data_IF_119082682455
#
_entry.id   IF_119082682455
#
_cell.length_a   1.000
_cell.length_b   1.000
_cell.length_c   1.000
_cell.angle_alpha   90.00
_cell.angle_beta   90.00
_cell.angle_gamma   90.00
#
_symmetry.space_group_name_H-M   'P 1'
#
loop_
_entity.id
_entity.type
_entity.pdbx_description
1 polymer ?
#
# COMPACT_ATOMS: atom_id res chain seq x y z
N UNK A 1 -3.57 -25.46 86.21
CA UNK A 1 -2.75 -24.93 85.62
C UNK A 1 -2.22 -25.15 83.88
N UNK A 2 -3.10 -26.23 83.85
CA UNK A 2 -3.32 -26.58 82.47
C UNK A 2 -4.37 -25.97 81.73
N UNK A 3 -5.46 -25.36 82.26
CA UNK A 3 -6.27 -25.21 81.57
C UNK A 3 -6.22 -23.88 81.06
N UNK A 4 -5.43 -22.49 81.56
CA UNK A 4 -5.14 -21.41 80.60
C UNK A 4 -4.22 -21.68 79.54
N UNK A 5 -3.40 -22.79 79.59
CA UNK A 5 -2.49 -23.29 78.87
C UNK A 5 -3.60 -23.72 77.68
N UNK A 6 -4.66 -24.18 77.78
CA UNK A 6 -5.42 -25.18 76.73
C UNK A 6 -6.26 -23.40 75.57
N UNK A 7 -6.43 -22.75 76.44
CA UNK A 7 -6.82 -21.56 75.97
C UNK A 7 -6.32 -21.04 74.98
N UNK A 8 -5.11 -20.82 75.49
CA UNK A 8 -4.14 -19.80 75.22
C UNK A 8 -4.05 -20.21 74.10
N UNK A 9 -3.87 -21.77 74.02
CA UNK A 9 -3.75 -22.36 72.50
C UNK A 9 -4.29 -21.93 71.29
N UNK A 10 -6.59 -21.97 72.01
CA UNK A 10 -6.97 -22.41 71.17
C UNK A 10 -7.57 -20.74 70.27
N UNK A 11 -7.04 -19.74 71.10
CA UNK A 11 -7.00 -18.64 71.04
C UNK A 11 -6.02 -18.10 70.06
N UNK A 12 -4.80 -18.78 69.79
CA UNK A 12 -3.73 -18.43 69.06
C UNK A 12 -4.31 -19.44 67.59
N UNK A 13 -5.13 -20.42 67.35
CA UNK A 13 -5.38 -21.23 66.33
C UNK A 13 -6.38 -20.17 65.92
N UNK A 14 -7.43 -19.78 66.61
CA UNK A 14 -8.56 -18.96 66.20
C UNK A 14 -8.00 -17.56 65.37
N UNK A 15 -6.73 -16.80 66.19
CA UNK A 15 -5.75 -16.21 65.66
C UNK A 15 -5.39 -16.28 64.17
N UNK A 16 -4.84 -16.98 63.82
CA UNK A 16 -4.30 -17.72 62.73
C UNK A 16 -5.66 -18.18 61.52
N UNK A 17 -6.57 -18.57 62.14
CA UNK A 17 -7.48 -19.25 61.23
C UNK A 17 -8.15 -17.59 60.77
N UNK A 18 -8.40 -16.69 61.59
CA UNK A 18 -8.87 -15.61 60.97
C UNK A 18 -7.81 -14.52 60.56
N UNK A 19 -6.75 -14.99 60.41
CA UNK A 19 -5.48 -13.75 59.87
C UNK A 19 -5.64 -14.73 58.34
N UNK A 20 -5.92 -16.51 58.14
CA UNK A 20 -6.04 -17.06 56.87
C UNK A 20 -7.77 -16.46 56.65
N UNK A 21 -8.92 -16.10 56.84
CA UNK A 21 -10.31 -16.07 56.85
C UNK A 21 -9.43 -14.16 55.61
N UNK A 22 -9.00 -13.42 56.71
CA UNK A 22 -9.05 -12.34 55.78
C UNK A 22 -8.42 -12.05 54.60
N UNK A 23 -7.08 -12.97 54.87
CA UNK A 23 -6.25 -13.44 54.40
C UNK A 23 -6.37 -13.65 52.28
N UNK A 24 -8.04 -14.38 52.77
CA UNK A 24 -8.29 -15.56 51.35
C UNK A 24 -9.13 -13.96 50.87
N UNK A 25 -10.51 -13.28 51.73
CA UNK A 25 -11.14 -12.36 51.32
C UNK A 25 -10.45 -11.20 50.74
N UNK A 26 -8.96 -11.02 50.97
CA UNK A 26 -8.30 -9.46 50.25
C UNK A 26 -7.98 -10.60 48.87
N UNK A 27 -7.34 -11.66 49.46
CA UNK A 27 -7.03 -11.97 47.91
C UNK A 27 -7.90 -11.98 46.82
N UNK A 28 -9.03 -12.46 46.86
CA UNK A 28 -10.61 -12.72 46.43
C UNK A 28 -10.90 -11.05 45.96
N UNK A 29 -10.77 -10.14 46.78
CA UNK A 29 -11.24 -8.80 46.11
C UNK A 29 -9.78 -8.39 45.31
N UNK A 30 -8.29 -8.23 45.47
CA UNK A 30 -7.49 -8.26 44.59
C UNK A 30 -7.70 -9.02 42.77
N UNK A 31 -8.48 -9.97 43.42
CA UNK A 31 -8.82 -11.06 41.59
C UNK A 31 -9.73 -10.37 41.07
N UNK A 32 -10.96 -9.93 41.85
CA UNK A 32 -12.31 -9.42 40.93
C UNK A 32 -11.87 -7.95 40.29
N UNK A 33 -11.11 -7.20 41.31
CA UNK A 33 -10.21 -5.97 41.56
C UNK A 33 -9.45 -5.85 39.24
N UNK A 34 -8.53 -7.32 39.64
CA UNK A 34 -8.01 -7.19 38.33
C UNK A 34 -8.37 -8.04 37.33
N UNK A 35 -9.38 -8.64 37.76
CA UNK A 35 -10.75 -8.92 36.42
C UNK A 35 -11.65 -8.29 35.65
N UNK A 36 -11.91 -7.00 36.70
CA UNK A 36 -12.64 -6.22 36.13
C UNK A 36 -11.78 -5.16 35.34
N UNK A 37 -10.42 -4.67 35.79
CA UNK A 37 -9.47 -3.87 35.09
C UNK A 37 -8.93 -4.31 34.04
N UNK A 38 -8.50 -5.65 33.51
CA UNK A 38 -8.43 -6.88 32.07
C UNK A 38 -9.88 -6.34 32.07
N UNK A 39 -11.20 -6.90 32.04
CA UNK A 39 -12.74 -6.58 30.99
C UNK A 39 -12.49 -4.96 30.07
N UNK A 40 -12.24 -3.94 30.90
CA UNK A 40 -12.26 -2.91 30.63
C UNK A 40 -11.48 -2.39 29.59
N UNK A 41 -10.20 -3.19 30.03
CA UNK A 41 -9.14 -2.78 28.62
C UNK A 41 -9.54 -3.56 27.58
N UNK A 42 -9.94 -4.69 27.59
CA UNK A 42 -10.36 -5.82 26.12
C UNK A 42 -11.68 -4.64 25.75
N UNK A 43 -12.27 -4.30 26.01
CA UNK A 43 -13.61 -3.59 25.57
C UNK A 43 -13.06 -2.60 24.75
N UNK A 44 -12.11 -1.65 26.14
CA UNK A 44 -11.75 -0.20 25.35
C UNK A 44 -10.67 -0.64 23.89
N UNK A 45 -9.59 -1.51 24.12
CA UNK A 45 -8.74 -1.85 23.12
C UNK A 45 -9.34 -2.80 22.00
N UNK A 46 -10.17 -3.19 22.06
CA UNK A 46 -10.99 -3.73 20.57
C UNK A 46 -11.69 -3.02 19.56
N UNK A 47 -12.45 -1.79 20.69
CA UNK A 47 -12.78 -1.00 20.14
C UNK A 47 -11.83 -0.10 19.19
N UNK A 48 -10.38 0.67 19.59
CA UNK A 48 -9.77 1.11 19.41
C UNK A 48 -8.64 -0.07 18.37
N UNK A 49 -8.98 -1.36 17.87
CA UNK A 49 -7.98 -1.68 17.18
C UNK A 49 -8.84 -1.61 16.00
N UNK A 50 -9.76 -1.73 16.00
CA UNK A 50 -10.44 -1.74 14.45
C UNK A 50 -10.33 -0.35 13.77
N UNK A 51 -10.30 0.53 14.60
CA UNK A 51 -9.77 1.82 14.11
C UNK A 51 -7.83 1.55 13.64
N UNK A 52 -7.58 1.31 14.13
CA UNK A 52 -5.98 1.08 13.91
C UNK A 52 -5.96 0.02 12.92
N UNK A 53 -6.65 -1.03 12.47
CA UNK A 53 -6.17 -1.83 11.43
C UNK A 53 -6.72 -0.86 10.00
N UNK A 54 -8.37 -0.35 9.97
CA UNK A 54 -8.52 0.76 9.08
C UNK A 54 -6.92 1.55 8.44
N UNK A 55 -6.64 2.44 9.77
CA UNK A 55 -5.52 2.85 9.48
C UNK A 55 -4.23 2.29 8.83
N UNK A 56 -3.74 0.92 8.99
CA UNK A 56 -2.76 0.30 8.77
C UNK A 56 -3.09 0.15 7.35
N UNK A 57 -4.07 -0.13 7.18
CA UNK A 57 -3.88 -0.99 5.64
C UNK A 57 -4.57 0.78 4.75
N UNK A 58 -4.98 1.99 5.44
CA UNK A 58 -4.45 2.96 4.81
C UNK A 58 -3.45 3.46 3.99
N UNK A 59 -2.43 2.86 5.21
CA UNK A 59 -0.69 2.91 5.12
C UNK A 59 -0.30 2.26 4.32
N UNK A 60 -0.67 1.32 4.49
CA UNK A 60 0.03 0.28 3.51
C UNK A 60 -0.52 0.10 1.91
N UNK A 61 -1.46 0.49 1.96
CA UNK A 61 -2.01 0.93 0.21
C UNK A 61 -1.56 2.09 -0.20
N UNK A 62 -1.55 3.59 0.73
CA UNK A 62 -0.44 4.75 0.38
C UNK A 62 0.84 4.40 0.14
N UNK A 63 1.13 3.87 0.92
CA UNK A 63 2.77 2.72 0.58
C UNK A 63 3.19 2.80 -0.62
N UNK A 64 2.56 1.26 -1.21
CA UNK A 64 2.14 0.24 -2.03
C UNK A 64 1.94 1.06 -3.48
N UNK A 65 1.15 2.40 -3.70
CA UNK A 65 1.31 2.98 -4.37
C UNK A 65 2.36 3.97 -4.73
N UNK A 66 3.10 4.55 -3.52
CA UNK A 66 4.15 5.02 -3.59
C UNK A 66 5.07 4.10 -4.35
N UNK A 67 5.60 3.51 -3.82
CA UNK A 67 6.57 2.04 -4.15
C UNK A 67 6.04 2.10 -5.92
N UNK A 68 5.18 1.87 -6.37
CA UNK A 68 4.62 1.51 -7.59
C UNK A 68 5.14 2.46 -8.66
N UNK A 69 5.06 3.42 -8.65
CA UNK A 69 4.89 5.05 -8.94
C UNK A 69 6.20 5.25 -9.31
N UNK A 70 7.43 5.34 -8.10
CA UNK A 70 8.71 5.81 -7.94
C UNK A 70 9.45 4.28 -9.02
N UNK A 71 9.23 3.46 -8.59
CA UNK A 71 9.72 2.19 -9.90
C UNK A 71 9.14 2.47 -11.25
N UNK A 72 8.01 2.72 -11.63
CA UNK A 72 7.28 3.27 -12.84
C UNK A 72 8.36 4.40 -13.17
N UNK A 73 8.45 5.39 -12.55
CA UNK A 73 9.64 6.53 -13.15
C UNK A 73 10.70 6.29 -12.67
N UNK A 74 11.53 5.21 -12.84
CA UNK A 74 13.33 4.87 -12.45
C UNK A 74 12.96 4.50 -14.00
N UNK A 75 12.09 3.58 -14.23
CA UNK A 75 11.59 2.96 -15.83
C UNK A 75 12.01 3.51 -16.78
N UNK A 76 11.26 4.64 -16.78
CA UNK A 76 11.18 5.70 -18.18
C UNK A 76 11.99 6.76 -17.52
N UNK A 77 12.85 7.06 -16.45
CA UNK A 77 14.03 7.48 -16.57
C UNK A 77 14.57 6.85 -17.38
N UNK A 78 15.20 5.49 -17.23
CA UNK A 78 16.38 4.52 -17.56
C UNK A 78 15.89 4.42 -19.27
N UNK A 79 14.64 4.21 -19.80
CA UNK A 79 14.27 4.69 -21.16
C UNK A 79 14.78 5.84 -21.90
N UNK A 80 14.37 6.96 -21.08
CA UNK A 80 14.54 8.03 -21.48
C UNK A 80 16.07 8.46 -21.31
N UNK A 81 17.32 8.06 -20.70
CA UNK A 81 18.50 8.08 -20.74
C UNK A 81 18.84 6.92 -22.36
N UNK A 82 18.40 5.77 -22.56
CA UNK A 82 18.88 5.47 -22.87
C UNK A 82 18.68 6.23 -24.53
N UNK A 83 17.15 6.54 -24.71
CA UNK A 83 17.40 7.20 -26.11
C UNK A 83 17.73 8.91 -25.95
N UNK A 84 18.10 9.24 -24.96
CA UNK A 84 19.22 10.50 -24.92
C UNK A 84 20.40 9.89 -25.72
N UNK A 85 20.98 8.92 -25.40
CA UNK A 85 22.27 8.56 -25.66
C UNK A 85 22.44 7.88 -27.03
N UNK A 86 21.33 7.57 -27.45
CA UNK A 86 20.72 7.24 -29.41
C UNK A 86 20.83 8.25 -30.12
N UNK A 87 20.00 9.56 -29.39
CA UNK A 87 20.16 10.63 -29.99
C UNK A 87 21.32 11.66 -30.18
N UNK A 88 22.13 11.12 -29.32
CA UNK A 88 23.82 12.11 -29.62
C UNK A 88 24.46 11.52 -30.13
N UNK A 89 24.41 9.63 -30.37
CA UNK A 89 25.34 8.92 -30.76
C UNK A 89 24.67 8.96 -32.84
N UNK A 90 23.91 9.33 -32.84
CA UNK A 90 22.93 9.38 -34.17
C UNK A 90 23.79 10.72 -35.27
N UNK A 91 23.16 11.92 -33.92
CA UNK A 91 23.62 12.79 -34.61
C UNK A 91 24.61 13.98 -34.96
N UNK A 92 25.92 13.35 -33.80
CA UNK A 92 27.02 13.77 -33.65
C UNK A 92 26.83 15.27 -32.70
N UNK A 93 25.53 15.14 -31.77
CA UNK A 93 25.62 16.20 -31.23
C UNK A 93 24.56 16.01 -30.24
N UNK A 94 23.88 17.36 -29.50
CA UNK A 94 23.00 17.19 -27.73
C UNK A 94 21.60 17.41 -28.69
N UNK A 95 21.67 17.99 -29.51
CA UNK A 95 19.84 18.14 -30.26
C UNK A 95 19.97 17.80 -32.11
N UNK A 96 18.76 17.59 -32.19
CA UNK A 96 18.51 17.29 -33.45
C UNK A 96 18.62 18.71 -34.76
N UNK A 97 19.51 18.92 -35.30
CA UNK A 97 19.57 19.81 -36.14
C UNK A 97 18.15 19.63 -36.70
N UNK A 98 17.71 21.28 -36.83
CA UNK A 98 16.77 21.69 -38.07
C UNK A 98 16.73 21.12 -39.01
N UNK A 99 18.06 21.79 -39.92
CA UNK A 99 18.15 21.67 -41.44
C UNK A 99 18.30 20.14 -41.88
N UNK A 100 17.92 18.95 -41.10
CA UNK A 100 17.56 17.36 -41.35
C UNK A 100 16.59 17.09 -42.24
N UNK A 101 16.79 17.43 -43.26
CA UNK A 101 15.75 17.16 -44.51
C UNK A 101 16.43 16.69 -45.96
N UNK A 102 16.30 15.94 -45.99
CA UNK A 102 15.03 15.55 -46.12
C UNK A 102 15.33 14.49 -44.45
N UNK A 103 14.12 14.14 -43.62
CA UNK A 103 14.42 13.48 -42.22
C UNK A 103 15.08 11.90 -42.72
N UNK A 104 16.37 12.06 -42.05
CA UNK A 104 16.67 10.39 -42.13
C UNK A 104 15.55 9.59 -41.23
N UNK A 105 15.71 8.51 -41.84
CA UNK A 105 14.74 7.52 -40.91
C UNK A 105 14.90 6.99 -39.63
N UNK A 106 16.34 6.80 -39.20
CA UNK A 106 16.53 6.93 -38.14
C UNK A 106 16.58 8.10 -37.19
N UNK A 107 16.38 9.09 -37.61
CA UNK A 107 16.01 10.42 -37.15
C UNK A 107 14.00 10.23 -36.58
N UNK A 108 13.82 9.98 -37.67
CA UNK A 108 12.25 9.73 -37.65
C UNK A 108 11.43 9.16 -36.40
N UNK A 109 12.48 7.65 -36.48
CA UNK A 109 12.27 6.33 -35.46
C UNK A 109 12.56 7.17 -34.08
N UNK A 110 13.60 7.95 -33.76
CA UNK A 110 14.15 8.82 -32.88
C UNK A 110 13.15 9.74 -31.89
N UNK A 111 12.85 10.65 -32.93
CA UNK A 111 11.28 11.53 -32.45
C UNK A 111 10.59 10.22 -32.31
N UNK A 112 9.70 9.71 -33.11
CA UNK A 112 8.77 8.90 -32.31
C UNK A 112 8.60 7.78 -31.45
N UNK A 113 9.79 7.95 -31.05
CA UNK A 113 10.11 6.98 -29.17
C UNK A 113 10.36 8.08 -28.49
N UNK A 114 10.70 9.24 -28.58
CA UNK A 114 10.81 10.57 -27.75
C UNK A 114 9.14 10.68 -27.67
N UNK A 115 8.07 11.04 -28.55
CA UNK A 115 7.11 11.38 -28.42
C UNK A 115 6.04 10.92 -27.91
N UNK A 116 6.87 9.49 -27.54
CA UNK A 116 5.90 8.35 -26.71
C UNK A 116 6.15 8.21 -24.98
N UNK A 117 7.63 8.78 -25.27
CA UNK A 117 8.51 8.55 -23.79
C UNK A 117 7.99 9.85 -22.82
N UNK A 118 7.97 11.41 -23.45
CA UNK A 118 8.22 12.66 -22.67
C UNK A 118 6.81 12.75 -22.12
N UNK A 119 5.77 12.03 -22.93
CA UNK A 119 4.09 12.11 -22.10
C UNK A 119 4.36 11.15 -20.57
N UNK A 120 4.92 9.92 -20.96
CA UNK A 120 4.93 8.86 -20.16
C UNK A 120 6.06 9.40 -18.91
N UNK A 121 6.95 9.85 -19.02
CA UNK A 121 7.84 10.82 -18.08
C UNK A 121 7.22 12.08 -17.33
N UNK A 122 6.46 12.68 -17.98
CA UNK A 122 5.96 13.74 -17.37
C UNK A 122 4.31 13.23 -16.13
N UNK A 123 3.25 11.77 -17.09
CA UNK A 123 2.71 11.48 -15.91
C UNK A 123 3.63 10.85 -14.88
N UNK A 124 4.65 9.84 -14.74
CA UNK A 124 5.21 9.10 -13.82
C UNK A 124 6.00 10.45 -13.17
N UNK A 125 6.30 11.54 -13.35
CA UNK A 125 6.57 12.19 -12.14
C UNK A 125 5.58 13.42 -11.65
N UNK A 126 4.37 13.27 -12.36
CA UNK A 126 2.90 13.66 -12.14
C UNK A 126 2.56 13.08 -10.56
N UNK A 127 2.07 11.51 -10.93
CA UNK A 127 2.15 10.01 -10.31
C UNK A 127 2.79 10.12 -8.96
N UNK A 128 4.27 10.07 -9.12
CA UNK A 128 5.44 10.47 -7.98
C UNK A 128 4.84 11.21 -7.05
N UNK A 129 4.89 12.69 -7.62
CA UNK A 129 4.49 13.57 -6.50
C UNK A 129 2.86 13.38 -5.69
N UNK A 130 2.29 13.17 -6.17
CA UNK A 130 0.86 12.53 -6.15
C UNK A 130 0.79 11.55 -5.19
N UNK A 131 1.63 10.39 -5.13
CA UNK A 131 1.37 8.83 -4.21
C UNK A 131 2.60 9.47 -3.30
N UNK A 132 3.50 10.19 -3.04
CA UNK A 132 4.42 10.45 -1.96
C UNK A 132 3.82 11.72 -0.88
N UNK A 133 2.98 13.09 -1.58
CA UNK A 133 1.93 13.75 -0.98
C UNK A 133 1.04 12.68 -0.15
N UNK A 134 0.04 11.80 -0.64
CA UNK A 134 -0.37 11.06 -0.22
C UNK A 134 0.00 10.13 1.25
N UNK A 135 1.07 9.41 0.73
CA UNK A 135 1.76 8.79 1.69
C UNK A 135 2.08 9.71 2.89
N UNK A 136 2.92 10.82 2.75
CA UNK A 136 3.07 11.71 3.57
C UNK A 136 1.63 12.05 4.70
N UNK A 137 0.75 12.62 3.94
CA UNK A 137 -0.23 12.52 4.65
C UNK A 137 -0.91 11.82 5.44
N UNK A 138 -1.29 10.38 4.94
CA UNK A 138 -1.58 9.01 5.89
C UNK A 138 -0.38 9.36 7.06
N UNK A 139 0.89 9.53 6.94
CA UNK A 139 1.78 8.93 7.84
C UNK A 139 1.21 10.24 9.06
N UNK A 140 1.20 11.37 8.88
CA UNK A 140 0.77 12.45 9.60
C UNK A 140 -0.48 12.35 10.51
N UNK A 141 -1.51 11.74 9.79
CA UNK A 141 -2.92 10.80 10.24
C UNK A 141 -2.46 9.50 10.80
N UNK A 142 -1.30 8.78 10.83
CA UNK A 142 -1.21 7.76 11.82
C UNK A 142 -0.12 8.24 13.07
N UNK A 143 0.18 9.43 12.37
CA UNK A 143 1.39 9.88 14.08
C UNK A 143 0.79 9.65 15.48
N UNK A 144 1.63 8.73 16.24
CA UNK A 144 0.91 8.66 17.89
C UNK A 144 0.22 7.43 17.49
N UNK A 145 -0.45 6.24 16.96
CA UNK A 145 -0.80 5.38 16.72
C UNK A 145 0.18 4.41 17.34
N UNK A 146 1.67 4.32 16.72
CA UNK A 146 2.61 3.01 17.29
C UNK A 146 2.81 3.32 18.58
N UNK A 147 2.96 4.44 19.37
CA UNK A 147 2.99 4.97 20.57
C UNK A 147 1.73 4.72 21.41
N UNK A 148 0.51 4.91 21.15
CA UNK A 148 -0.24 4.11 21.45
C UNK A 148 -0.78 2.74 21.64
N UNK A 149 -0.58 2.32 20.39
CA UNK A 149 -0.34 0.50 20.53
C UNK A 149 0.14 0.47 21.77
N UNK A 150 1.88 0.81 21.33
CA UNK A 150 2.61 -0.30 22.98
C UNK A 150 2.55 0.59 24.03
N UNK A 151 1.66 1.60 24.11
CA UNK A 151 1.05 1.58 25.48
C UNK A 151 -0.21 0.89 25.98
N UNK A 152 -1.15 0.21 24.97
CA UNK A 152 -1.76 -0.67 25.11
C UNK A 152 -0.98 -2.21 25.20
N UNK A 153 -0.29 -2.49 24.93
CA UNK A 153 0.47 -3.45 25.03
C UNK A 153 0.99 -3.80 26.11
N UNK A 154 1.64 -2.54 26.72
CA UNK A 154 1.92 -2.72 28.15
C UNK A 154 0.96 -2.45 29.11
N UNK A 155 0.01 -2.16 28.98
CA UNK A 155 -1.51 -1.99 29.59
C UNK A 155 -1.40 -3.77 29.76
N UNK A 156 -1.76 -4.19 28.73
CA UNK A 156 -2.33 -6.33 28.70
C UNK A 156 -0.86 -6.23 29.42
N UNK A 157 -0.01 -6.54 29.21
CA UNK A 157 1.23 -7.15 29.90
C UNK A 157 0.91 -6.76 31.63
N UNK A 158 0.29 -5.76 31.63
CA UNK A 158 0.56 -5.79 33.46
C UNK A 158 -0.75 -5.97 33.89
N UNK A 159 -2.43 -6.04 33.01
CA UNK A 159 -3.47 -6.49 33.91
C UNK A 159 -3.34 -7.97 33.44
N UNK A 160 -2.53 -9.12 32.56
CA UNK A 160 -2.42 -10.50 32.82
C UNK A 160 -1.51 -10.86 33.49
N UNK A 161 -0.52 -10.09 34.71
CA UNK A 161 0.29 -10.71 34.87
C UNK A 161 -0.16 -11.57 35.92
N UNK A 162 -1.56 -10.63 36.56
CA UNK A 162 -1.82 -11.52 38.12
C UNK A 162 -2.81 -12.91 37.70
N UNK A 163 -2.56 -13.24 36.09
CA UNK A 163 -3.61 -14.46 35.53
C UNK A 163 -2.80 -15.56 35.42
N UNK A 164 -1.38 -15.09 35.23
CA UNK A 164 -0.50 -16.17 33.87
C UNK A 164 0.28 -17.35 35.49
N UNK A 165 -0.26 -17.25 36.63
CA UNK A 165 0.05 -18.47 37.72
C UNK A 165 -1.55 -18.93 37.86
N UNK A 166 -2.31 -18.54 37.24
CA UNK A 166 -3.90 -19.31 37.24
C UNK A 166 -3.48 -20.72 36.42
N UNK A 167 -3.09 -21.29 36.71
CA UNK A 167 -2.64 -22.59 36.11
C UNK A 167 -3.57 -23.24 37.38
N UNK A 168 -4.76 -23.76 36.88
CA UNK A 168 -5.30 -24.91 37.65
C UNK A 168 -5.94 -25.34 39.03
N UNK A 169 -6.49 -24.13 39.83
CA UNK A 169 -7.04 -24.01 41.24
C UNK A 169 -8.26 -23.84 41.45
N UNK A 170 -9.09 -25.03 41.01
CA UNK A 170 -10.52 -25.20 41.55
C UNK A 170 -11.26 -24.02 41.67
N UNK A 171 -11.40 -22.78 40.85
CA UNK A 171 -12.38 -21.45 41.24
C UNK A 171 -12.96 -20.61 39.64
N UNK A 172 -12.10 -21.64 38.46
CA UNK A 172 -12.22 -21.04 37.09
C UNK A 172 -13.55 -21.50 36.54
N UNK A 173 -14.27 -20.51 36.40
CA UNK A 173 -15.80 -20.85 35.55
C UNK A 173 -15.41 -20.88 34.19
N UNK A 174 -16.22 -21.66 33.47
CA UNK A 174 -15.97 -21.66 31.37
C UNK A 174 -16.03 -20.39 31.42
N UNK A 175 -16.92 -19.24 32.01
CA UNK A 175 -16.75 -17.90 31.67
C UNK A 175 -15.88 -17.16 31.79
N UNK A 176 -14.73 -17.39 32.85
CA UNK A 176 -13.66 -16.84 33.41
C UNK A 176 -12.77 -17.56 32.02
N UNK A 177 -12.61 -18.61 31.84
CA UNK A 177 -11.74 -19.10 30.84
C UNK A 177 -11.86 -18.20 29.27
N UNK A 178 -13.34 -18.13 29.10
CA UNK A 178 -13.68 -17.79 27.87
C UNK A 178 -12.93 -16.20 27.95
N UNK A 179 -13.42 -15.52 29.15
CA UNK A 179 -13.24 -13.83 28.68
C UNK A 179 -11.54 -13.87 28.97
N UNK A 180 -10.49 -14.65 29.99
CA UNK A 180 -9.25 -15.02 29.47
C UNK A 180 -8.58 -14.74 27.94
N UNK A 181 -8.85 -16.09 27.85
CA UNK A 181 -8.93 -16.65 25.67
C UNK A 181 -8.97 -15.21 25.04
N UNK A 182 -10.41 -14.65 25.24
CA UNK A 182 -10.55 -13.14 24.43
C UNK A 182 -9.77 -12.34 25.02
N UNK A 183 -8.75 -11.96 25.64
CA UNK A 183 -7.97 -11.19 26.40
C UNK A 183 -7.19 -11.51 25.38
N UNK A 184 -6.49 -12.15 25.87
CA UNK A 184 -4.69 -12.96 25.24
C UNK A 184 -5.07 -12.72 23.58
N UNK A 185 -6.37 -13.09 22.73
CA UNK A 185 -6.30 -13.12 21.37
C UNK A 185 -6.71 -11.37 21.34
N UNK A 186 -6.79 -10.86 22.17
CA UNK A 186 -7.18 -9.33 21.82
C UNK A 186 -5.66 -8.67 21.70
N UNK A 187 -5.08 -8.95 22.96
CA UNK A 187 -3.61 -8.66 22.87
C UNK A 187 -2.89 -8.64 21.69
N UNK A 188 -2.73 -10.31 21.06
CA UNK A 188 -2.07 -10.36 20.00
C UNK A 188 -2.13 -10.15 18.76
N UNK A 189 -3.84 -10.34 18.54
CA UNK A 189 -4.29 -8.75 17.59
C UNK A 189 -3.65 -7.57 17.79
N UNK A 190 -3.33 -6.89 18.86
CA UNK A 190 -2.99 -5.99 18.58
C UNK A 190 -1.57 -6.06 18.77
N UNK A 191 -0.70 -6.61 19.00
CA UNK A 191 0.75 -7.18 19.04
C UNK A 191 1.04 -6.97 16.99
N UNK A 192 0.35 -7.98 16.46
CA UNK A 192 0.30 -8.09 14.74
C UNK A 192 -0.03 -6.81 14.46
N UNK A 193 -1.01 -6.15 14.75
CA UNK A 193 -0.98 -4.65 13.98
C UNK A 193 0.25 -3.73 14.49
N UNK A 194 0.55 -3.92 15.62
CA UNK A 194 2.20 -2.79 16.08
C UNK A 194 3.06 -3.41 14.89
N UNK A 195 2.98 -4.80 14.90
CA UNK A 195 4.20 -5.05 14.02
C UNK A 195 4.36 -4.88 12.32
N UNK A 196 3.05 -4.94 12.11
CA UNK A 196 2.62 -4.42 10.90
C UNK A 196 3.01 -2.94 10.11
N UNK A 197 2.88 -2.12 11.20
CA UNK A 197 2.65 -0.84 11.27
C UNK A 197 4.52 -0.84 11.19
N UNK A 198 5.54 -1.52 12.34
CA UNK A 198 6.93 -1.26 12.09
C UNK A 198 7.50 -1.97 10.62
N UNK A 199 6.94 -3.04 9.73
CA UNK A 199 7.09 -3.73 8.49
C UNK A 199 6.73 -2.60 7.54
N UNK A 200 6.17 -1.97 7.73
CA UNK A 200 6.12 -0.68 7.01
C UNK A 200 7.19 0.67 6.61
N UNK A 201 7.55 1.17 8.02
CA UNK A 201 8.86 1.94 8.00
C UNK A 201 9.72 1.37 6.80
N UNK A 202 10.42 0.37 6.38
CA UNK A 202 11.14 0.70 5.47
C UNK A 202 10.58 1.10 4.09
N UNK A 203 9.51 0.21 3.84
CA UNK A 203 8.58 1.01 3.01
C UNK A 203 8.00 2.67 2.38
N UNK A 204 8.22 3.11 3.76
CA UNK A 204 7.85 4.79 4.05
C UNK A 204 9.01 4.80 3.40
N UNK A 205 10.42 4.94 4.01
CA UNK A 205 11.47 5.75 4.24
C UNK A 205 12.00 5.36 2.55
N UNK A 206 11.76 4.60 1.70
CA UNK A 206 12.02 4.20 0.27
C UNK A 206 11.05 5.08 -0.36
N UNK A 207 9.81 4.76 -0.26
CA UNK A 207 9.01 6.14 -0.56
C UNK A 207 9.17 7.23 -0.89
N UNK A 208 9.84 7.99 0.41
CA UNK A 208 10.42 8.90 1.05
C UNK A 208 11.69 9.80 0.44
N UNK A 209 13.04 8.78 0.00
CA UNK A 209 13.87 8.42 -0.69
C UNK A 209 13.79 8.55 -2.28
N UNK A 210 12.91 7.61 -2.57
CA UNK A 210 13.02 7.48 -3.88
C UNK A 210 11.87 8.18 -4.95
N UNK A 211 10.59 8.52 -4.18
CA UNK A 211 9.59 8.94 -5.02
C UNK A 211 9.53 10.54 -5.91
N UNK A 212 10.12 11.99 -4.47
CA UNK A 212 10.68 12.76 -4.91
C UNK A 212 12.04 12.89 -6.09
N UNK A 213 12.91 11.65 -5.71
CA UNK A 213 14.14 11.92 -6.44
C UNK A 213 13.77 11.17 -7.94
N UNK A 214 12.94 10.32 -7.90
CA UNK A 214 12.67 9.44 -9.20
C UNK A 214 11.55 10.75 -9.73
N UNK A 215 11.17 10.98 -9.56
CA UNK A 215 9.85 12.14 -9.84
C UNK A 215 10.21 13.48 -10.54
N UNK A 216 11.53 13.77 -9.97
CA UNK A 216 12.03 14.96 -10.19
C UNK A 216 13.18 14.57 -11.92
N UNK A 217 13.35 13.12 -11.31
CA UNK A 217 14.78 12.80 -12.50
C UNK A 217 13.53 12.76 -13.70
N UNK A 218 12.33 12.06 -13.78
CA UNK A 218 11.60 12.28 -14.99
C UNK A 218 11.07 13.29 -15.42
N UNK A 219 10.69 14.47 -14.46
CA UNK A 219 10.62 15.35 -15.07
C UNK A 219 11.37 16.68 -16.11
N UNK A 220 12.89 16.26 -15.17
CA UNK A 220 14.43 16.80 -15.72
C UNK A 220 14.33 15.40 -16.74
N UNK A 221 14.33 14.43 -17.24
CA UNK A 221 14.65 13.62 -18.62
C UNK A 221 13.27 14.06 -19.68
N UNK A 222 11.79 14.40 -18.96
CA UNK A 222 11.31 15.08 -19.98
C UNK A 222 11.57 15.94 -20.88
N UNK A 223 12.38 17.49 -19.95
CA UNK A 223 12.36 18.01 -20.33
C UNK A 223 13.55 18.24 -21.51
N UNK A 224 14.71 17.67 -20.88
CA UNK A 224 16.05 17.54 -21.98
C UNK A 224 15.55 16.75 -23.05
N UNK A 225 14.68 16.04 -23.45
CA UNK A 225 14.13 15.25 -24.46
C UNK A 225 13.22 15.81 -24.99
N UNK A 226 12.42 16.84 -24.66
CA UNK A 226 12.09 17.95 -25.63
C UNK A 226 12.67 19.20 -26.25
N UNK A 227 14.23 18.99 -25.45
CA UNK A 227 15.03 20.00 -25.68
C UNK A 227 15.80 19.62 -27.26
N UNK A 228 16.18 18.08 -26.90
CA UNK A 228 16.93 17.27 -28.02
C UNK A 228 16.33 17.32 -28.66
N UNK A 229 14.98 16.91 -29.17
CA UNK A 229 13.77 16.97 -30.40
C UNK A 229 13.51 18.10 -30.89
N UNK A 230 13.76 19.43 -30.43
CA UNK A 230 13.24 20.69 -31.07
C UNK A 230 11.90 20.64 -31.88
N UNK A 231 11.48 21.32 -32.64
CA UNK A 231 10.35 20.98 -33.77
C UNK A 231 9.82 20.19 -34.37
N UNK A 232 10.63 19.02 -34.86
CA UNK A 232 10.68 18.05 -34.79
C UNK A 232 9.77 16.69 -34.71
N UNK A 233 9.20 17.27 -33.60
CA UNK A 233 8.82 15.99 -32.70
C UNK A 233 6.77 16.81 -33.06
N UNK A 234 7.28 17.80 -33.41
CA UNK A 234 5.37 18.37 -34.08
C UNK A 234 4.88 17.70 -35.49
N UNK A 235 6.24 18.16 -36.08
CA UNK A 235 6.28 17.45 -37.42
C UNK A 235 6.21 15.68 -37.73
N UNK A 236 6.91 15.11 -37.16
CA UNK A 236 6.97 13.83 -37.04
C UNK A 236 5.58 13.18 -36.31
N UNK A 237 5.31 13.77 -35.11
CA UNK A 237 3.26 13.10 -35.42
C UNK A 237 2.22 13.60 -36.62
N UNK A 238 2.56 15.17 -36.63
CA UNK A 238 1.78 15.14 -37.96
C UNK A 238 2.14 14.21 -39.15
N UNK A 239 3.20 13.67 -39.18
CA UNK A 239 3.55 12.57 -40.43
C UNK A 239 3.01 11.62 -39.92
N UNK A 240 3.06 11.46 -38.58
CA UNK A 240 2.00 9.71 -38.02
C UNK A 240 0.42 9.98 -38.40
N UNK A 241 0.28 10.90 -37.98
CA UNK A 241 -1.34 11.16 -37.98
C UNK A 241 -1.56 11.25 -39.47
N UNK A 242 -0.86 11.55 -40.40
CA UNK A 242 -1.33 11.39 -41.93
C UNK A 242 -1.10 10.40 -42.53
N UNK A 243 -0.30 9.41 -41.68
CA UNK A 243 0.11 8.11 -42.28
C UNK A 243 -1.26 7.01 -41.52
N UNK A 244 -1.54 7.67 -40.77
CA UNK A 244 -2.66 6.44 -39.78
C UNK A 244 -4.25 6.92 -40.11
N UNK A 245 -4.26 8.40 -41.00
CA UNK A 245 -5.28 8.18 -41.34
C UNK A 245 -5.22 8.14 -43.15
N UNK A 246 -4.29 8.13 -43.47
CA UNK A 246 -4.27 7.37 -45.20
C UNK A 246 -4.68 5.56 -45.09
N UNK A 247 -3.73 5.12 -44.11
CA UNK A 247 -4.53 4.21 -43.29
C UNK A 247 -5.69 3.53 -43.43
N UNK A 248 -6.04 4.21 -42.75
CA UNK A 248 -7.71 4.32 -42.14
C UNK A 248 -8.67 4.46 -43.66
N UNK A 249 -8.46 5.15 -44.31
CA UNK A 249 -8.93 5.62 -45.29
C UNK A 249 -8.97 4.45 -46.18
N UNK A 250 -7.70 3.98 -46.50
CA UNK A 250 -7.71 2.54 -47.43
C UNK A 250 -8.35 1.04 -47.05
N UNK A 251 -7.97 1.06 -45.40
CA UNK A 251 -8.97 0.08 -45.22
C UNK A 251 -10.51 0.53 -45.42
N UNK A 252 -11.17 1.59 -45.24
CA UNK A 252 -12.43 1.87 -45.41
C UNK A 252 -12.67 1.28 -46.82
N UNK A 253 -11.63 1.91 -47.89
CA UNK A 253 -11.85 1.64 -49.27
C UNK A 253 -11.81 -0.11 -49.71
N UNK A 254 -10.84 -0.42 -48.98
CA UNK A 254 -10.89 -1.68 -48.97
C UNK A 254 -12.18 -2.67 -48.64
N UNK A 255 -12.50 -2.25 -47.52
CA UNK A 255 -14.16 -2.94 -46.98
C UNK A 255 -15.11 -2.53 -47.75
N UNK A 256 -15.42 -1.24 -48.65
CA UNK A 256 -16.01 -0.34 -48.83
C UNK A 256 -16.07 -1.22 -50.59
N UNK A 257 -14.92 -1.40 -50.75
CA UNK A 257 -14.94 -2.46 -52.23
C UNK A 257 -15.77 -3.76 -52.33
N UNK A 258 -14.95 -4.21 -50.89
CA UNK A 258 -15.10 -6.04 -50.27
C UNK A 258 -16.84 -5.99 -50.42
N UNK A 259 -17.57 -5.01 -49.76
CA UNK A 259 -19.20 -4.98 -49.73
C UNK A 259 -19.31 -5.12 -50.69
N UNK A 260 -19.32 -4.63 -52.21
CA UNK A 260 -19.62 -3.92 -53.43
C UNK A 260 -20.08 -5.14 -54.20
N UNK A 261 -18.22 -6.40 -53.92
CA UNK A 261 -18.41 -7.51 -54.41
C UNK A 261 -18.92 -8.50 -53.71
N UNK A 262 -19.30 -8.09 -52.47
CA UNK A 262 -20.44 -8.87 -52.06
C UNK A 262 -22.13 -9.03 -52.36
N UNK A 263 -22.05 -7.78 -52.60
CA UNK A 263 -23.62 -7.45 -52.94
C UNK A 263 -24.00 -7.59 -54.54
N UNK A 264 -22.82 -7.46 -55.52
CA UNK A 264 -22.95 -8.39 -56.97
C UNK A 264 -22.90 -9.66 -56.60
N UNK A 265 -22.23 -10.50 -56.04
CA UNK A 265 -22.57 -12.03 -56.25
C UNK A 265 -23.64 -12.39 -55.06
N UNK A 266 -24.31 -11.77 -54.57
CA UNK A 266 -25.93 -11.89 -54.03
C UNK A 266 -27.27 -11.67 -54.99
N UNK A 267 -26.92 -10.55 -55.65
CA UNK A 267 -27.34 -10.02 -56.87
C UNK A 267 -27.31 -11.38 -57.91
N UNK A 268 -26.00 -12.29 -58.25
CA UNK A 268 -26.13 -12.58 -59.27
C UNK A 268 -26.59 -13.83 -58.91
N UNK A 269 -26.54 -14.57 -57.72
CA UNK A 269 -27.44 -15.73 -57.21
C UNK A 269 -28.47 -15.41 -57.35
N UNK A 270 -28.93 -14.56 -56.72
CA UNK A 270 -30.67 -14.37 -57.32
C UNK A 270 -30.87 -14.41 -58.39
N UNK A 271 -30.11 -13.62 -59.09
CA UNK A 271 -30.43 -13.71 -61.00
C UNK A 271 -30.78 -15.00 -61.29
N UNK A 272 -29.86 -16.35 -61.37
CA UNK A 272 -29.62 -17.80 -61.31
C UNK A 272 -30.91 -18.30 -60.64
N UNK A 273 -31.13 -18.23 -59.52
CA UNK A 273 -32.49 -18.92 -59.00
C UNK A 273 -33.58 -18.49 -59.10
N UNK A 274 -33.58 -17.11 -60.08
CA UNK A 274 -34.46 -16.46 -60.84
C UNK A 274 -35.44 -17.48 -62.49
N UNK A 275 -34.18 -18.37 -62.93
CA UNK A 275 -33.35 -18.52 -63.97
C UNK A 275 -34.10 -20.31 -64.25
N UNK A 276 -33.86 -20.68 -62.73
CA UNK A 276 -34.23 -21.94 -62.91
C UNK A 276 -35.45 -22.73 -62.51
#
# INVERSE_FOLDING_TARGET
MTTMFIQLRRVVYLLVLLQCSLYVECVNAEFEQAWNRLLVLVKEVDGRSLVRGKWLEERRSALEACEKNYKEAETVVNDAKILMDAIKEKVNGETIPDSLSPPQADVVELVSRAIVIIPSAGNASAKCVASYKKAQNTERLCTGLPEGIKQDLQDFKEALKPFESVNSSEGTTDENEKELLLAYETYYKLSNVSQDFTSLDAKRDECYTYAEKNGKEANDAKTKLIKMIGNHGETVKQLQQQKEQEMKAAREQEEAEQKKRNEEREKADEEELKKA
#
